data_IF_968981917873
#
_entry.id   IF_968981917873
#
_cell.length_a   1.000
_cell.length_b   1.000
_cell.length_c   1.000
_cell.angle_alpha   90.00
_cell.angle_beta   90.00
_cell.angle_gamma   90.00
#
_symmetry.space_group_name_H-M   'P 1'
#
loop_
_entity.id
_entity.type
_entity.pdbx_description
1 polymer ?
#
# COMPACT_ATOMS: atom_id res chain seq x y z
N UNK A 1 -12.56 23.93 -1.87
CA UNK A 1 -10.88 23.64 -2.11
C UNK A 1 -9.90 23.28 -0.68
N UNK A 2 -9.58 22.23 -0.76
CA UNK A 2 -9.08 21.64 0.90
C UNK A 2 -7.43 22.53 0.75
N UNK A 3 -7.34 23.38 2.35
CA UNK A 3 -6.12 24.01 1.98
C UNK A 3 -5.04 23.13 3.11
N UNK A 4 -3.65 23.09 1.96
CA UNK A 4 -2.62 22.13 2.96
C UNK A 4 -1.90 23.10 3.61
N UNK A 5 -1.61 22.55 5.12
CA UNK A 5 -0.79 23.32 5.67
C UNK A 5 0.56 22.30 6.39
N UNK A 6 1.32 22.89 5.78
CA UNK A 6 3.06 21.89 6.11
C UNK A 6 3.00 21.92 7.60
N UNK A 7 3.42 21.10 8.50
CA UNK A 7 3.25 20.95 9.93
C UNK A 7 5.32 20.91 9.45
N UNK A 8 6.08 22.07 10.68
CA UNK A 8 7.53 22.20 10.76
C UNK A 8 7.78 20.93 11.99
N UNK A 9 6.82 20.25 12.88
CA UNK A 9 6.90 19.48 13.60
C UNK A 9 7.90 18.74 13.15
N UNK A 10 8.93 17.48 14.02
CA UNK A 10 9.75 16.44 13.51
C UNK A 10 8.39 15.06 13.72
N UNK A 11 7.64 15.06 14.18
CA UNK A 11 7.09 13.87 14.59
C UNK A 11 5.66 13.96 13.20
N UNK A 12 5.41 13.21 12.35
CA UNK A 12 4.32 12.65 11.90
C UNK A 12 3.13 12.30 12.82
N UNK A 13 2.16 13.13 13.18
CA UNK A 13 1.08 12.65 13.38
C UNK A 13 -0.08 12.58 12.34
N UNK A 14 -0.88 11.63 12.59
CA UNK A 14 -1.77 11.15 11.96
C UNK A 14 -1.54 11.86 10.07
N UNK A 15 -0.64 10.60 9.28
CA UNK A 15 0.02 11.35 8.02
C UNK A 15 -0.53 11.02 6.80
N UNK A 16 -0.47 12.51 6.10
CA UNK A 16 -1.87 12.30 4.98
C UNK A 16 -1.19 11.11 3.97
N UNK A 17 -0.09 10.91 3.61
CA UNK A 17 0.77 9.96 2.81
C UNK A 17 0.65 8.98 3.10
N UNK A 18 1.07 7.89 2.13
CA UNK A 18 1.06 6.47 2.30
C UNK A 18 2.80 6.06 1.69
N UNK A 19 3.19 5.19 2.02
CA UNK A 19 4.64 4.22 1.50
C UNK A 19 4.50 4.40 0.08
N UNK A 20 5.52 5.00 -1.10
CA UNK A 20 5.79 4.65 -2.34
C UNK A 20 5.27 2.93 -2.88
N UNK A 21 5.96 2.19 -2.01
CA UNK A 21 5.46 0.80 -2.94
C UNK A 21 4.46 0.04 -2.11
N UNK A 22 3.60 0.80 -1.88
CA UNK A 22 1.87 0.54 -1.46
C UNK A 22 1.30 1.58 -3.24
N UNK A 23 1.60 1.96 -3.90
CA UNK A 23 1.07 2.52 -5.14
C UNK A 23 1.78 1.96 -6.03
N UNK A 24 3.09 1.42 -5.90
CA UNK A 24 3.33 0.46 -7.22
C UNK A 24 2.98 -0.76 -7.42
N UNK A 25 2.50 -1.20 -5.87
CA UNK A 25 2.25 -2.50 -6.10
C UNK A 25 0.24 -2.30 -6.50
N UNK A 26 -0.28 -1.47 -6.19
CA UNK A 26 -1.21 -0.98 -6.61
C UNK A 26 -1.23 -1.06 -8.10
N UNK A 27 -0.82 -0.32 -8.78
CA UNK A 27 -0.26 -0.37 -10.47
C UNK A 27 -0.29 -1.61 -10.64
N UNK A 28 0.36 -2.46 -9.85
CA UNK A 28 1.10 -4.10 -10.35
C UNK A 28 -0.35 -4.94 -10.42
N UNK A 29 -0.87 -4.87 -9.78
CA UNK A 29 -1.81 -5.58 -9.45
C UNK A 29 -3.06 -5.18 -10.13
N UNK A 30 -3.24 -4.24 -10.99
CA UNK A 30 -3.54 -3.92 -12.28
C UNK A 30 -3.25 -4.44 -13.85
N UNK A 31 -2.05 -5.14 -13.73
CA UNK A 31 -1.64 -5.99 -14.57
C UNK A 31 -2.37 -7.33 -14.72
N UNK A 32 -2.54 -7.73 -15.70
CA UNK A 32 -3.05 -9.21 -15.53
C UNK A 32 -2.28 -10.42 -15.65
N UNK A 33 -2.22 -11.37 -14.66
CA UNK A 33 -1.24 -12.41 -14.49
C UNK A 33 0.15 -11.50 -13.75
N UNK A 34 0.11 -11.04 -13.05
CA UNK A 34 1.03 -10.40 -12.49
C UNK A 34 1.21 -9.96 -11.48
N UNK A 35 2.51 -10.55 -10.43
CA UNK A 35 2.70 -10.96 -9.24
C UNK A 35 3.59 -10.25 -8.51
N UNK A 36 3.41 -8.80 -8.04
CA UNK A 36 4.41 -7.67 -7.66
C UNK A 36 4.63 -8.23 -6.25
N UNK A 37 6.20 -8.07 -6.43
CA UNK A 37 6.85 -8.51 -5.11
C UNK A 37 7.43 -7.35 -4.75
N UNK A 38 7.30 -7.01 -3.34
CA UNK A 38 8.01 -5.78 -2.42
C UNK A 38 9.26 -5.80 -2.32
N UNK A 39 10.67 -5.73 -2.69
CA UNK A 39 11.79 -6.11 -2.56
C UNK A 39 12.15 -5.39 -0.80
N UNK A 40 12.00 -6.08 0.54
CA UNK A 40 12.77 -5.07 1.43
C UNK A 40 12.12 -6.53 2.83
N UNK A 41 12.02 -6.27 3.61
CA UNK A 41 11.42 -7.13 4.93
C UNK A 41 9.84 -7.36 4.48
N UNK A 42 9.67 -8.65 4.66
CA UNK A 42 7.97 -9.48 4.94
C UNK A 42 6.87 -8.16 5.72
N UNK A 43 7.58 -7.57 6.53
CA UNK A 43 6.40 -6.57 7.52
C UNK A 43 5.75 -5.32 6.13
N UNK A 44 6.83 -4.83 5.27
CA UNK A 44 6.49 -4.22 4.58
C UNK A 44 5.42 -4.69 3.62
N UNK A 45 5.31 -5.81 2.76
CA UNK A 45 4.74 -6.48 2.01
C UNK A 45 3.11 -7.05 2.65
N UNK A 46 3.59 -7.14 4.48
CA UNK A 46 2.58 -7.47 4.93
C UNK A 46 1.20 -6.49 5.00
N UNK A 47 2.16 -5.68 5.72
CA UNK A 47 1.31 -4.83 5.58
C UNK A 47 0.53 -3.54 4.31
N UNK A 48 1.33 -3.62 3.05
CA UNK A 48 0.38 -3.17 2.05
C UNK A 48 -0.73 -4.25 1.91
N UNK A 49 -0.17 -5.22 1.56
CA UNK A 49 -1.38 -6.06 1.17
C UNK A 49 -2.94 -6.01 2.71
N UNK A 50 -2.10 -5.97 3.64
CA UNK A 50 -3.78 -6.05 4.92
C UNK A 50 -4.45 -4.42 4.41
N UNK A 51 -3.81 -3.56 4.04
CA UNK A 51 -4.22 -2.20 3.78
C UNK A 51 -5.00 -2.20 2.74
N UNK A 52 -4.45 -2.99 1.57
CA UNK A 52 -5.23 -3.29 0.08
C UNK A 52 -6.53 -3.92 -0.01
N UNK A 53 -6.07 -5.16 1.12
CA UNK A 53 -7.55 -5.87 1.03
C UNK A 53 -8.46 -5.27 2.15
N UNK A 54 -7.94 -4.85 2.93
CA UNK A 54 -9.42 -4.03 3.98
C UNK A 54 -10.19 -2.69 3.51
N UNK A 55 -9.47 -2.31 2.46
CA UNK A 55 -9.76 -0.92 1.48
C UNK A 55 -10.63 -1.62 -0.05
N UNK A 56 -10.50 -2.22 -0.35
CA UNK A 56 -10.86 -3.36 -2.02
C UNK A 56 -11.75 -4.43 -1.37
N UNK A 57 -11.78 -4.99 -0.33
CA UNK A 57 -12.89 -6.42 0.42
C UNK A 57 -12.04 -7.35 -0.91
N UNK A 58 -10.84 -7.71 -1.49
CA UNK A 58 -10.86 -8.44 -2.20
C UNK A 58 -9.54 -9.25 -1.74
N UNK A 59 -9.79 -10.15 -0.46
CA UNK A 59 -8.57 -10.60 -0.10
C UNK A 59 -8.16 -11.78 -0.92
N UNK A 60 -9.25 -12.55 -1.08
CA UNK A 60 -8.93 -13.81 -2.03
C UNK A 60 -8.38 -13.62 -3.44
N UNK A 61 -8.57 -12.68 -4.16
CA UNK A 61 -7.69 -12.21 -5.33
C UNK A 61 -6.42 -12.13 -5.05
N UNK A 62 -6.16 -11.24 -4.28
CA UNK A 62 -5.29 -10.82 -4.08
C UNK A 62 -3.52 -12.21 -3.32
N UNK A 63 -4.33 -13.18 -2.27
CA UNK A 63 -3.62 -13.61 -1.57
C UNK A 63 -3.48 -14.93 -2.77
N UNK A 64 -4.40 -15.61 -3.49
CA UNK A 64 -3.94 -16.17 -4.68
C UNK A 64 -2.53 -16.18 -5.58
N UNK A 65 -2.21 -15.02 -5.50
CA UNK A 65 -0.94 -14.96 -5.95
C UNK A 65 0.29 -14.61 -5.11
N UNK A 66 -0.07 -14.78 -4.07
CA UNK A 66 1.23 -14.66 -3.03
C UNK A 66 1.28 -15.64 -2.54
N UNK A 67 1.44 -16.79 -2.69
CA UNK A 67 1.83 -18.14 -2.41
C UNK A 67 1.95 -18.96 -3.91
#
# INVERSE_FOLDING_TARGET
>A
MASVIESKKACAMNPLKMSQPLGATLAFLGLDACMPVMHGSQGCTSFGLVLLVRHFKEGHRIFRFWE
#
